data_IF_441233063051
#
_entry.id   IF_441233063051
#
_cell.length_a   1.000
_cell.length_b   1.000
_cell.length_c   1.000
_cell.angle_alpha   90.00
_cell.angle_beta   90.00
_cell.angle_gamma   90.00
#
_symmetry.space_group_name_H-M   'P 1'
#
loop_
_entity.id
_entity.type
_entity.pdbx_description
1 polymer ?
#
# COMPACT_ATOMS: atom_id res chain seq x y z
N UNK A 1 -13.25 37.26 46.86
CA UNK A 1 -12.37 36.94 46.28
C UNK A 1 -13.07 36.14 44.67
N UNK A 2 -13.47 36.90 43.86
CA UNK A 2 -13.72 36.82 42.61
C UNK A 2 -13.48 35.50 41.84
N UNK A 3 -13.84 34.55 42.09
CA UNK A 3 -13.18 33.00 40.96
C UNK A 3 -13.89 33.03 40.14
N UNK A 4 -13.31 33.25 38.81
CA UNK A 4 -13.81 33.78 37.13
C UNK A 4 -13.83 32.25 36.72
N UNK A 5 -14.84 31.59 36.25
CA UNK A 5 -15.01 29.91 35.61
C UNK A 5 -14.46 30.51 34.31
N UNK A 6 -12.99 29.74 34.02
CA UNK A 6 -12.61 29.69 33.00
C UNK A 6 -13.26 28.37 32.32
N UNK A 7 -14.30 28.57 31.62
CA UNK A 7 -14.98 27.33 30.21
C UNK A 7 -13.81 27.54 29.52
N UNK A 8 -13.11 26.49 29.89
CA UNK A 8 -12.08 25.73 28.69
C UNK A 8 -13.06 24.63 27.74
N UNK A 9 -14.15 24.90 26.74
CA UNK A 9 -14.66 24.09 25.52
C UNK A 9 -13.75 23.59 24.94
N UNK A 10 -13.79 22.25 25.38
CA UNK A 10 -12.55 21.57 24.76
C UNK A 10 -13.52 20.86 23.31
N UNK A 11 -13.15 21.75 22.24
CA UNK A 11 -13.86 20.97 20.89
C UNK A 11 -12.81 20.20 20.37
N UNK A 12 -13.29 18.81 20.56
CA UNK A 12 -12.86 17.39 20.16
C UNK A 12 -12.97 17.35 18.30
N UNK A 13 -11.46 17.72 18.00
CA UNK A 13 -11.58 17.54 16.92
C UNK A 13 -11.71 16.74 16.02
N UNK A 14 -12.62 15.98 16.08
CA UNK A 14 -12.75 14.80 15.32
C UNK A 14 -11.96 14.55 13.95
N UNK A 15 -10.79 14.25 14.09
CA UNK A 15 -9.84 13.45 13.08
C UNK A 15 -10.41 12.22 12.36
N UNK A 16 -11.61 12.45 11.31
CA UNK A 16 -11.92 11.20 10.84
C UNK A 16 -10.54 11.53 9.79
N UNK A 17 -10.04 10.86 10.06
CA UNK A 17 -8.99 10.08 8.85
C UNK A 17 -10.32 8.99 7.90
N UNK A 18 -10.27 10.30 6.77
CA UNK A 18 -11.50 9.04 5.38
C UNK A 18 -10.02 8.56 5.09
N UNK A 19 -9.45 7.53 5.90
CA UNK A 19 -8.53 6.25 5.34
C UNK A 19 -9.57 5.62 4.25
N UNK A 20 -8.64 5.81 3.03
CA UNK A 20 -9.54 5.08 1.79
C UNK A 20 -8.80 3.47 2.07
N UNK A 21 -9.93 2.28 2.68
CA UNK A 21 -10.05 0.82 3.16
C UNK A 21 -8.62 0.13 2.14
N UNK A 22 -8.50 0.63 0.65
CA UNK A 22 -8.34 0.40 -0.58
C UNK A 22 -6.87 0.70 -0.56
N UNK A 23 -6.13 1.73 0.08
CA UNK A 23 -5.03 2.26 -0.13
C UNK A 23 -3.70 1.51 0.60
N UNK A 24 -2.74 1.61 -0.23
CA UNK A 24 -1.66 1.40 0.54
C UNK A 24 -0.95 2.03 1.31
N UNK A 25 -1.09 1.36 2.65
CA UNK A 25 -0.81 1.60 4.16
C UNK A 25 1.00 1.14 4.12
N UNK A 26 1.37 1.46 5.11
CA UNK A 26 2.82 1.45 5.02
C UNK A 26 2.92 -0.49 5.66
N UNK A 27 1.94 -0.76 6.89
CA UNK A 27 1.57 -2.12 6.81
C UNK A 27 1.50 -2.54 5.51
N UNK A 28 0.70 -2.13 4.55
CA UNK A 28 1.04 -2.89 3.25
C UNK A 28 1.68 -3.55 2.30
N UNK A 29 2.48 -2.22 2.57
CA UNK A 29 3.63 -2.11 1.68
C UNK A 29 5.09 -3.02 2.25
N UNK A 30 4.74 -2.98 3.70
CA UNK A 30 5.77 -4.45 4.34
C UNK A 30 5.93 -5.15 3.95
N UNK A 31 4.20 -6.12 3.88
CA UNK A 31 3.77 -7.21 3.61
C UNK A 31 4.64 -7.84 1.92
N UNK A 32 4.85 -6.08 1.19
CA UNK A 32 5.07 -6.76 0.25
C UNK A 32 6.42 -6.89 0.16
N UNK A 33 7.03 -6.15 0.81
CA UNK A 33 8.72 -6.14 1.54
C UNK A 33 9.15 -7.65 1.68
N UNK A 34 8.50 -7.98 2.79
CA UNK A 34 8.44 -9.83 3.56
C UNK A 34 8.39 -10.62 1.92
N UNK A 35 7.59 -10.34 0.87
CA UNK A 35 7.45 -11.25 -0.07
C UNK A 35 8.34 -11.19 -1.02
N UNK A 36 9.39 -9.70 -1.06
CA UNK A 36 10.41 -10.03 -1.99
C UNK A 36 11.24 -11.10 -1.86
N UNK A 37 11.53 -12.03 -2.63
CA UNK A 37 12.76 -12.90 -2.72
C UNK A 37 14.14 -11.72 -2.88
N UNK A 38 15.22 -10.84 -2.56
CA UNK A 38 15.53 -10.24 -2.02
C UNK A 38 16.74 -10.69 -2.80
N UNK A 39 17.31 -12.02 -2.99
CA UNK A 39 18.42 -12.79 -4.15
C UNK A 39 17.61 -12.91 -5.44
N UNK A 40 16.13 -12.57 -5.53
CA UNK A 40 16.22 -12.36 -7.32
C UNK A 40 15.62 -10.91 -7.57
N UNK A 41 15.42 -10.02 -6.72
CA UNK A 41 14.86 -8.59 -6.68
C UNK A 41 15.13 -7.54 -5.71
N UNK A 42 15.56 -6.67 -6.38
CA UNK A 42 15.81 -5.24 -5.87
C UNK A 42 14.48 -5.04 -4.84
N UNK A 43 14.40 -5.03 -3.57
CA UNK A 43 13.05 -4.99 -2.80
C UNK A 43 12.20 -3.83 -2.96
N UNK A 44 13.06 -2.64 -2.94
CA UNK A 44 12.40 -0.97 -3.07
C UNK A 44 12.12 -1.02 -4.52
N UNK A 45 12.31 -1.45 -5.39
CA UNK A 45 12.27 -1.73 -6.65
C UNK A 45 10.51 -2.39 -6.98
N UNK A 46 10.81 -3.98 -6.31
CA UNK A 46 9.72 -4.61 -6.52
C UNK A 46 8.34 -3.48 -6.00
N UNK A 47 8.65 -3.19 -4.62
CA UNK A 47 7.53 -2.60 -3.84
C UNK A 47 6.91 -1.54 -4.97
N UNK A 48 7.63 -0.72 -5.15
CA UNK A 48 7.45 0.31 -6.09
C UNK A 48 6.87 0.12 -6.91
N UNK A 49 7.22 -0.57 -8.28
CA UNK A 49 6.78 -0.97 -8.88
C UNK A 49 5.31 -1.69 -8.95
N UNK A 50 5.09 -2.53 -7.79
CA UNK A 50 3.87 -3.25 -7.32
C UNK A 50 2.65 -2.10 -6.93
N UNK A 51 2.86 -0.57 -6.20
CA UNK A 51 2.36 -0.24 -5.93
C UNK A 51 1.78 0.74 -6.99
N UNK A 52 2.55 1.03 -8.19
CA UNK A 52 2.28 1.84 -9.25
C UNK A 52 1.43 1.04 -10.39
N UNK A 53 1.68 -0.12 -10.27
CA UNK A 53 0.64 -1.33 -11.42
C UNK A 53 -0.65 -1.41 -10.65
N UNK A 54 -0.75 -1.35 -9.56
CA UNK A 54 -2.09 -1.77 -8.49
C UNK A 54 -2.13 -0.47 -7.46
N UNK A 55 -3.02 0.09 -8.50
CA UNK A 55 -3.20 1.53 -7.41
C UNK A 55 -3.97 1.16 -6.01
N UNK A 56 -4.79 0.72 -6.20
CA UNK A 56 -5.32 0.02 -5.53
C UNK A 56 -5.19 -1.71 -4.44
N UNK A 57 -4.83 -1.40 -3.26
CA UNK A 57 -3.79 -2.33 -2.74
C UNK A 57 -4.75 -3.64 -2.89
N UNK A 58 -5.93 -3.68 -2.86
CA UNK A 58 -6.94 -4.96 -3.48
C UNK A 58 -7.03 -5.63 -4.10
N UNK A 59 -6.56 -4.63 -5.16
CA UNK A 59 -6.70 -5.12 -6.64
C UNK A 59 -5.25 -6.27 -7.18
N UNK A 60 -4.23 -5.92 -6.39
CA UNK A 60 -3.27 -6.89 -6.28
C UNK A 60 -3.41 -8.29 -5.82
N UNK A 61 -3.84 -8.59 -4.95
CA UNK A 61 -4.54 -9.84 -4.51
C UNK A 61 -5.55 -10.28 -4.67
N UNK A 62 -6.40 -9.96 -5.60
CA UNK A 62 -7.34 -10.22 -6.54
C UNK A 62 -7.28 -10.61 -8.13
N UNK A 63 -6.04 -10.33 -8.69
CA UNK A 63 -5.20 -10.31 -9.49
C UNK A 63 -4.52 -11.52 -9.51
N UNK A 64 -3.56 -11.55 -8.64
CA UNK A 64 -2.99 -12.83 -8.75
C UNK A 64 -3.78 -14.23 -7.93
N UNK A 65 -5.13 -14.06 -7.18
CA UNK A 65 -6.14 -15.02 -6.85
C UNK A 65 -6.93 -15.31 -8.36
N UNK A 66 -6.76 -14.85 -9.11
CA UNK A 66 -7.33 -15.55 -10.60
C UNK A 66 -6.64 -15.14 -11.48
N UNK A 67 -5.63 -16.02 -11.55
CA UNK A 67 -4.36 -15.22 -12.61
C UNK A 67 -4.98 -15.46 -14.31
N UNK A 68 -5.17 -17.17 -13.94
CA UNK A 68 -6.25 -17.36 -15.56
C UNK A 68 -7.26 -16.51 -16.19
N UNK A 69 -7.57 -15.89 -15.61
CA UNK A 69 -8.06 -14.01 -16.07
C UNK A 69 -7.50 -13.19 -16.11
N UNK A 70 -6.53 -12.58 -15.41
CA UNK A 70 -5.46 -11.73 -15.43
C UNK A 70 -4.32 -11.91 -15.85
N UNK A 71 -3.50 -13.42 -16.94
CA UNK A 71 -2.92 -13.49 -17.85
C UNK A 71 -1.93 -12.48 -18.80
N UNK A 72 -2.84 -11.61 -19.03
CA UNK A 72 -2.43 -9.95 -19.93
C UNK A 72 -1.54 -9.28 -18.83
N UNK A 73 -2.40 -8.92 -17.65
CA UNK A 73 -2.08 -8.09 -16.73
C UNK A 73 -0.59 -8.38 -15.73
N UNK A 74 -0.46 -9.68 -15.34
CA UNK A 74 0.19 -10.25 -14.75
C UNK A 74 1.84 -10.75 -15.64
N UNK A 75 1.62 -10.76 -16.53
CA UNK A 75 2.33 -10.60 -17.78
C UNK A 75 3.33 -9.40 -17.79
N UNK A 76 2.17 -8.14 -18.18
CA UNK A 76 2.89 -6.96 -17.75
C UNK A 76 3.64 -6.56 -16.60
N UNK A 77 2.98 -6.99 -15.63
CA UNK A 77 3.48 -6.76 -13.99
C UNK A 77 4.84 -7.65 -14.17
N UNK A 78 4.96 -8.37 -14.81
CA UNK A 78 6.89 -9.27 -14.47
C UNK A 78 7.10 -8.86 -15.36
N UNK A 79 6.64 -8.41 -16.94
CA UNK A 79 7.53 -7.82 -17.51
C UNK A 79 8.38 -6.47 -16.38
N UNK A 80 7.37 -5.70 -15.88
CA UNK A 80 8.24 -4.52 -15.41
C UNK A 80 9.04 -4.51 -13.78
N UNK A 81 8.89 -5.85 -13.33
CA UNK A 81 9.56 -6.38 -12.74
C UNK A 81 10.69 -7.18 -12.67
N UNK A 82 10.92 -7.30 -14.15
CA UNK A 82 12.26 -7.76 -14.99
C UNK A 82 13.41 -6.52 -14.67
N UNK A 83 13.35 -5.54 -14.54
CA UNK A 83 13.53 -3.84 -14.44
C UNK A 83 14.49 -4.36 -13.05
N UNK A 84 13.48 -4.44 -12.16
CA UNK A 84 13.83 -4.77 -10.75
C UNK A 84 14.90 -6.25 -10.26
N UNK A 85 15.28 -6.80 -11.30
CA UNK A 85 15.76 -7.64 -10.87
C UNK A 85 17.54 -7.59 -10.26
N UNK A 86 18.04 -8.32 -9.87
CA UNK A 86 19.10 -7.96 -9.04
C UNK A 86 20.51 -8.69 -9.79
N UNK A 87 21.12 -8.28 -10.61
CA UNK A 87 22.17 -8.13 -11.62
C UNK A 87 23.25 -9.84 -11.16
#
# INVERSE_FOLDING_TARGET
MKLKLFSFLAIAILFTSCDDPQAWTDERKQVLTDKCDSDLYDCDCYVKTTVETFPKAQDYNKTLENESANEEKIDAYYEKLSECMTE
#
